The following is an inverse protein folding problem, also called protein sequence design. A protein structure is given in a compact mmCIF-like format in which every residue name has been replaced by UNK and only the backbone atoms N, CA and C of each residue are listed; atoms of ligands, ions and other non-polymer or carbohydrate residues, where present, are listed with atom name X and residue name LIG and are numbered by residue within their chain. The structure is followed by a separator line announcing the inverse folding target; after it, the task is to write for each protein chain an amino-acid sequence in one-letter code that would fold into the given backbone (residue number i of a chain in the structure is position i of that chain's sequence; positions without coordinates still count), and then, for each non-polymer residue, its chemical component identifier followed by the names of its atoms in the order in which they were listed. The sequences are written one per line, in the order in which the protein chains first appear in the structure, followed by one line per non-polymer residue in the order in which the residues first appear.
data_IF_656716418384
#
_entry.id   IF_656716418384
#
_cell.length_a   1.000
_cell.length_b   1.000
_cell.length_c   1.000
_cell.angle_alpha   90.00
_cell.angle_beta   90.00
_cell.angle_gamma   90.00
#
_symmetry.space_group_name_H-M   'P 1'
#
loop_
_entity.id
_entity.type
_entity.pdbx_description
1 polymer ?
#
# COMPACT_ATOMS: atom_id res chain seq x y z
N UNK A 1 -8.40 4.84 16.19
CA UNK A 1 -7.40 4.20 15.14
C UNK A 1 -7.81 3.21 14.37
N UNK A 2 -7.40 3.07 13.13
CA UNK A 2 -8.01 1.59 12.03
C UNK A 2 -7.47 0.88 12.77
N UNK A 3 -7.89 -0.37 12.46
CA UNK A 3 -7.47 -1.65 12.74
C UNK A 3 -7.19 -2.48 11.19
N UNK A 4 -5.78 -2.69 10.76
CA UNK A 4 -5.55 -2.42 9.27
C UNK A 4 -4.54 -3.55 9.40
N UNK A 5 -4.12 -4.98 8.30
CA UNK A 5 -3.44 -5.58 8.30
C UNK A 5 -2.27 -5.57 6.73
N UNK A 6 -1.44 -6.04 7.22
CA UNK A 6 -0.43 -6.00 5.59
C UNK A 6 -0.82 -7.29 5.02
N UNK A 7 -0.72 -7.16 4.07
CA UNK A 7 -0.92 -8.18 2.76
C UNK A 7 0.57 -8.36 1.95
N UNK A 8 0.96 -9.46 2.87
CA UNK A 8 2.31 -9.40 2.37
C UNK A 8 3.82 -8.82 3.33
N UNK A 9 4.70 -10.10 3.59
CA UNK A 9 5.50 -10.33 4.42
C UNK A 9 7.09 -10.31 4.40
N UNK A 10 7.11 -9.48 2.83
CA UNK A 10 8.77 -9.57 2.11
C UNK A 10 9.16 -8.17 2.81
N UNK A 11 10.24 -8.45 1.80
CA UNK A 11 11.23 -6.74 2.16
C UNK A 11 10.24 -5.54 2.26
N UNK A 12 8.99 -5.59 1.61
CA UNK A 12 8.42 -4.39 1.30
C UNK A 12 7.28 -3.87 2.18
N UNK A 13 7.41 -5.00 3.52
CA UNK A 13 6.33 -5.08 4.63
C UNK A 13 6.78 -4.21 5.38
N UNK A 14 8.50 -4.20 5.56
CA UNK A 14 9.32 -3.49 6.17
C UNK A 14 9.15 -1.62 6.41
N UNK A 15 9.14 -1.14 4.81
CA UNK A 15 8.93 0.03 4.51
C UNK A 15 7.55 0.49 4.71
N UNK A 16 6.59 -0.22 4.33
CA UNK A 16 5.24 -0.33 4.58
C UNK A 16 5.08 -0.01 5.98
N UNK A 17 5.88 -0.84 6.99
CA UNK A 17 5.39 -0.60 8.64
C UNK A 17 6.24 0.60 8.97
N UNK A 18 7.14 1.05 8.98
CA UNK A 18 7.99 2.47 8.69
C UNK A 18 6.77 3.52 8.54
N UNK A 19 6.50 3.25 7.40
CA UNK A 19 5.63 5.04 6.90
C UNK A 19 3.91 4.47 7.72
N UNK A 20 3.65 3.70 8.03
CA UNK A 20 2.04 3.61 8.39
C UNK A 20 2.60 4.06 10.23
N UNK A 21 3.38 3.55 11.10
CA UNK A 21 4.31 3.79 12.47
C UNK A 21 4.39 5.56 12.62
N UNK A 22 5.01 6.00 10.55
CA UNK A 22 5.11 7.72 11.00
C UNK A 22 3.82 8.39 10.97
N UNK A 23 3.11 7.69 10.29
CA UNK A 23 1.76 8.43 9.52
C UNK A 23 1.00 8.34 11.13
N UNK A 24 0.93 7.61 12.08
CA UNK A 24 0.16 7.01 12.75
C UNK A 24 -1.43 7.39 12.83
N UNK A 25 -1.77 7.06 11.71
CA UNK A 25 -3.37 6.60 11.55
C UNK A 25 -4.06 5.21 11.89
N UNK A 26 -3.42 4.53 11.73
CA UNK A 26 -3.63 2.96 11.91
C UNK A 26 -3.11 2.34 12.40
N UNK A 27 -3.10 1.26 12.89
CA UNK A 27 -2.47 0.14 14.11
C UNK A 27 -2.73 -1.69 13.32
N UNK A 28 -1.85 -1.68 13.15
CA UNK A 28 -0.79 -2.73 12.28
C UNK A 28 -1.77 -3.69 13.45
N UNK A 29 -2.03 -4.83 12.96
CA UNK A 29 -3.02 -6.28 13.88
C UNK A 29 -1.99 -7.72 13.81
N UNK A 30 -1.47 -7.42 12.63
CA UNK A 30 -0.91 -8.44 11.82
C UNK A 30 -0.66 -8.08 10.45
N UNK A 31 0.06 -9.68 10.06
CA UNK A 31 0.84 -9.72 8.69
C UNK A 31 -0.23 -10.87 8.14
N UNK A 32 -0.87 -10.92 6.52
CA UNK A 32 -1.08 -12.05 6.10
C UNK A 32 0.06 -12.21 4.97
N UNK A 33 0.48 -13.40 4.53
CA UNK A 33 1.23 -14.06 3.67
C UNK A 33 1.19 -15.05 3.19
N UNK A 34 0.95 -15.61 2.18
CA UNK A 34 0.94 -16.58 1.19
C UNK A 34 2.30 -17.84 1.30
N UNK A 35 3.03 -17.42 1.91
CA UNK A 35 3.90 -18.49 2.14
C UNK A 35 5.08 -18.66 3.90
N UNK A 36 4.98 -17.12 4.09
CA UNK A 36 5.17 -16.92 6.08
C UNK A 36 4.09 -18.52 6.55
N UNK A 37 4.78 -19.25 7.63
CA UNK A 37 4.05 -19.97 8.60
C UNK A 37 3.05 -19.03 9.06
N UNK A 38 2.14 -19.45 9.41
CA UNK A 38 1.01 -19.10 10.44
C UNK A 38 1.45 -19.08 12.15
N UNK A 39 1.40 -17.77 12.17
CA UNK A 39 1.69 -17.51 13.72
C UNK A 39 3.29 -17.05 14.11
N UNK A 40 4.22 -17.38 12.78
CA UNK A 40 5.57 -16.72 13.22
C UNK A 40 5.38 -15.29 13.65
N UNK A 41 6.79 -14.86 13.53
CA UNK A 41 6.97 -13.47 13.46
C UNK A 41 7.61 -12.47 12.66
N UNK A 42 7.05 -11.80 11.90
CA UNK A 42 8.15 -10.89 10.97
C UNK A 42 7.82 -9.61 11.44
N UNK A 43 8.55 -8.60 10.92
CA UNK A 43 9.06 -7.19 11.61
C UNK A 43 8.53 -6.74 12.79
N UNK A 44 7.98 -7.57 13.70
CA UNK A 44 7.39 -7.46 15.25
C UNK A 44 5.85 -7.69 14.92
N UNK A 45 5.47 -8.35 13.98
CA UNK A 45 4.31 -8.66 14.01
C UNK A 45 3.72 -10.40 13.67
N UNK A 46 2.76 -10.72 14.25
CA UNK A 46 1.92 -11.94 13.64
C UNK A 46 2.10 -12.10 11.88
N UNK A 47 2.05 -13.28 11.94
CA UNK A 47 1.57 -13.88 10.56
C UNK A 47 0.51 -14.83 10.81
N UNK A 48 -1.09 -13.35 10.88
CA UNK A 48 -2.18 -14.02 11.41
C UNK A 48 -2.74 -14.68 10.01
N UNK A 49 -2.38 -15.57 8.90
CA UNK A 49 -3.09 -15.96 8.03
C UNK A 49 -2.89 -16.01 6.64
N UNK A 50 -3.76 -16.25 5.60
CA UNK A 50 -3.63 -16.16 4.39
C UNK A 50 -4.95 -15.08 3.82
N UNK A 51 -4.50 -14.97 2.61
CA UNK A 51 -5.39 -14.00 1.69
C UNK A 51 -6.53 -14.76 1.55
N UNK A 52 -7.18 -15.68 1.73
CA UNK A 52 -8.08 -16.10 0.57
C UNK A 52 -8.72 -16.92 1.94
N UNK A 53 -8.27 -16.56 3.49
CA UNK A 53 -9.55 -16.52 4.35
C UNK A 53 -9.36 -14.83 5.07
N UNK A 54 -9.29 -14.22 3.95
CA UNK A 54 -9.22 -12.63 4.37
C UNK A 54 -10.77 -12.15 5.31
N UNK A 55 -11.85 -13.01 4.87
CA UNK A 55 -12.86 -12.09 5.11
C UNK A 55 -13.48 -13.49 7.24
N UNK A 56 -12.70 -14.17 7.47
CA UNK A 56 -12.89 -14.56 8.49
C UNK A 56 -11.89 -13.80 9.41
N UNK A 57 -10.68 -13.21 8.87
CA UNK A 57 -9.33 -12.90 9.56
C UNK A 57 -10.18 -11.12 9.66
N UNK A 58 -11.11 -10.74 8.87
CA UNK A 58 -11.14 -9.46 8.77
C UNK A 58 -12.33 -9.37 10.37
N UNK A 59 -13.27 -10.45 10.38
CA UNK A 59 -13.93 -10.48 11.27
C UNK A 59 -13.30 -10.50 12.53
N UNK A 60 -12.58 -11.38 12.72
CA UNK A 60 -11.74 -12.04 14.02
C UNK A 60 -10.75 -11.20 14.70
N UNK A 61 -10.08 -10.34 13.52
CA UNK A 61 -9.30 -9.18 14.32
C UNK A 61 -9.94 -7.65 14.40
N UNK A 62 -11.47 -7.68 13.82
CA UNK A 62 -12.09 -6.24 13.25
C UNK A 62 -11.05 -5.35 12.50
N UNK A 63 -11.02 -6.15 11.62
CA UNK A 63 -10.11 -5.05 10.33
C UNK A 63 -11.31 -4.55 9.60
N UNK A 64 -10.51 -3.06 9.85
CA UNK A 64 -11.31 -1.67 8.88
C UNK A 64 -10.72 -2.00 7.44
N UNK A 65 -9.38 -2.77 7.10
CA UNK A 65 -8.65 -2.62 5.62
C UNK A 65 -7.52 -3.58 5.66
N UNK A 66 -7.00 -3.33 4.71
CA UNK A 66 -5.28 -3.76 4.90
C UNK A 66 -4.79 -2.68 3.52
N UNK A 67 -3.36 -3.05 3.92
CA UNK A 67 -2.29 -2.55 2.67
C UNK A 67 -1.62 -3.59 2.28
N UNK A 68 -1.47 -3.55 0.70
CA UNK A 68 -0.44 -4.41 0.10
C UNK A 68 0.85 -3.93 0.14
N UNK A 69 1.43 -4.57 0.55
CA UNK A 69 3.14 -4.69 0.65
C UNK A 69 3.84 -5.34 0.06
N UNK A 70 3.93 -5.44 -1.36
CA UNK A 70 4.04 -6.63 -2.63
C UNK A 70 4.70 -5.37 -3.40
N UNK A 71 6.25 -6.17 -3.62
CA UNK A 71 6.62 -4.77 -4.58
C UNK A 71 6.15 -5.00 -5.98
N UNK A 72 6.18 -6.69 -6.81
CA UNK A 72 6.43 -7.17 -7.39
C UNK A 72 4.31 -6.79 -8.01
N UNK A 73 4.33 -5.51 -9.16
CA UNK A 73 3.53 -5.12 -9.87
C UNK A 73 2.08 -6.14 -10.10
N UNK A 74 2.37 -7.68 -11.02
CA UNK A 74 1.58 -8.44 -11.18
C UNK A 74 1.05 -9.74 -9.65
N UNK A 75 1.82 -9.67 -8.85
CA UNK A 75 1.41 -9.85 -7.61
C UNK A 75 0.47 -9.44 -7.01
N UNK A 76 0.88 -7.79 -6.68
CA UNK A 76 0.08 -7.04 -6.60
C UNK A 76 -1.42 -6.70 -6.70
N UNK A 77 -1.76 -6.61 -7.84
CA UNK A 77 -3.11 -6.96 -8.93
C UNK A 77 -3.75 -7.77 -8.45
N UNK A 78 -2.45 -9.47 -8.43
CA UNK A 78 -3.39 -10.68 -8.41
C UNK A 78 -4.18 -10.69 -6.95
N UNK A 79 -3.83 -9.94 -6.02
CA UNK A 79 -3.48 -10.20 -4.60
C UNK A 79 -5.00 -9.02 -3.98
N UNK A 80 -5.11 -8.09 -4.88
CA UNK A 80 -6.19 -7.24 -4.21
C UNK A 80 -7.34 -7.53 -5.39
N UNK A 81 -7.12 -8.35 -6.59
CA UNK A 81 -7.87 -8.60 -7.04
C UNK A 81 -8.83 -10.14 -6.17
N UNK A 82 -7.77 -10.54 -5.97
CA UNK A 82 -8.69 -11.78 -5.13
C UNK A 82 -9.60 -11.28 -3.94
N UNK A 83 -8.79 -10.57 -3.22
CA UNK A 83 -9.38 -9.97 -2.09
C UNK A 83 -10.50 -9.22 -1.91
N UNK A 84 -10.74 -7.99 -3.08
CA UNK A 84 -11.83 -8.11 -3.42
C UNK A 84 -13.66 -8.63 -4.03
N UNK A 85 -12.55 -10.14 -4.98
CA UNK A 85 -13.58 -11.32 -4.91
C UNK A 85 -14.11 -11.51 -4.12
N UNK A 86 -13.22 -11.68 -2.91
CA UNK A 86 -13.72 -12.49 -1.52
C UNK A 86 -14.73 -11.67 -0.77
N UNK A 87 -14.19 -10.23 -0.92
CA UNK A 87 -15.20 -9.32 0.46
C UNK A 87 -15.54 -7.99 -0.81
N UNK A 88 -16.41 -7.95 -2.00
CA UNK A 88 -16.36 -6.78 -3.06
C UNK A 88 -16.09 -5.45 -1.89
N UNK A 89 -16.51 -5.29 -0.76
CA UNK A 89 -15.96 -3.65 -0.33
C UNK A 89 -15.29 -3.85 0.41
N UNK A 90 -13.86 -4.90 0.49
CA UNK A 90 -13.10 -4.69 1.08
C UNK A 90 -12.16 -3.57 1.35
N UNK A 91 -11.36 -2.46 1.81
CA UNK A 91 -10.88 -1.51 1.68
C UNK A 91 -9.67 -1.45 2.34
N UNK A 92 -8.96 -0.87 1.13
CA UNK A 92 -7.18 -0.98 0.84
C UNK A 92 -7.29 0.62 1.45
N UNK A 93 -5.81 0.89 1.98
CA UNK A 93 -6.27 2.23 2.48
C UNK A 93 -4.51 2.58 2.02
N UNK A 94 -4.25 3.73 1.94
CA UNK A 94 -3.35 4.78 1.24
C UNK A 94 -2.09 4.65 2.35
N UNK A 95 -0.38 4.23 2.55
CA UNK A 95 0.46 5.04 3.48
C UNK A 95 1.65 5.42 2.71
N UNK A 96 1.50 6.56 2.85
CA UNK A 96 2.25 7.84 2.68
C UNK A 96 3.07 8.37 3.42
N UNK A 97 4.20 8.05 3.19
CA UNK A 97 5.05 8.73 4.38
C UNK A 97 4.96 10.08 4.37
N UNK A 98 5.07 10.79 6.10
CA UNK A 98 5.19 11.82 6.44
C UNK A 98 5.62 13.43 5.25
N UNK A 99 7.11 12.77 5.01
CA UNK A 99 7.55 13.09 4.27
C UNK A 99 7.73 13.28 2.82
N UNK A 100 6.18 13.42 2.38
CA UNK A 100 5.92 13.02 0.68
C UNK A 100 5.48 14.52 0.60
N UNK A 101 5.84 15.19 -0.19
CA UNK A 101 5.14 16.80 -0.65
C UNK A 101 4.08 16.49 -1.84
N UNK A 102 2.91 16.73 -1.27
CA UNK A 102 1.84 17.19 -2.06
C UNK A 102 0.94 18.15 -2.73
N UNK A 103 1.09 17.87 -3.71
CA UNK A 103 0.82 19.51 -4.77
C UNK A 103 -0.81 19.65 -4.52
N UNK A 104 -1.22 20.34 -4.59
CA UNK A 104 -2.99 21.21 -5.07
C UNK A 104 -3.74 20.06 -6.11
N UNK A 105 -4.35 19.54 -5.83
CA UNK A 105 -5.40 18.91 -6.77
C UNK A 105 -5.14 17.63 -6.93
N UNK A 106 -4.08 16.87 -6.19
CA UNK A 106 -3.59 15.49 -6.42
C UNK A 106 -4.55 14.78 -6.00
N UNK A 107 -4.74 13.74 -6.74
CA UNK A 107 -5.85 12.31 -6.44
C UNK A 107 -4.80 11.10 -6.35
N UNK A 108 -5.40 10.61 -5.17
CA UNK A 108 -4.83 9.33 -5.09
C UNK A 108 -6.10 8.10 -5.07
N UNK A 109 -5.90 6.87 -6.01
CA UNK A 109 -6.81 6.07 -5.94
C UNK A 109 -6.43 5.40 -4.21
N UNK A 110 -7.20 3.70 -4.03
CA UNK A 110 -6.73 3.18 -3.12
C UNK A 110 -5.26 2.25 -3.34
N UNK A 111 -5.25 2.13 -1.82
CA UNK A 111 -4.35 1.08 -1.56
C UNK A 111 -2.91 1.89 -2.40
N UNK A 112 -2.61 3.25 -2.01
CA UNK A 112 -1.21 3.76 -2.59
C UNK A 112 -0.41 3.39 -1.51
N UNK A 113 0.99 2.98 -1.84
CA UNK A 113 2.28 3.64 -1.24
C UNK A 113 2.93 3.91 -1.84
N UNK A 114 3.30 5.18 -0.91
CA UNK A 114 4.68 6.21 -1.03
C UNK A 114 5.56 6.29 -0.06
N UNK A 115 6.96 5.88 -0.47
CA UNK A 115 8.45 6.18 0.43
C UNK A 115 8.75 7.37 0.17
N UNK A 116 9.74 7.62 1.73
CA UNK A 116 10.04 8.97 1.89
C UNK A 116 10.74 9.85 0.79
N UNK A 117 10.34 11.08 0.74
CA UNK A 117 10.41 12.41 0.15
C UNK A 117 9.76 12.05 -1.41
N UNK A 118 8.99 11.29 -1.51
CA UNK A 118 8.50 11.27 -2.77
C UNK A 118 7.46 12.64 -2.93
N UNK A 119 7.57 13.05 -4.06
CA UNK A 119 7.28 14.57 -4.82
C UNK A 119 5.72 13.89 -5.74
N UNK A 120 4.55 14.76 -5.47
CA UNK A 120 3.59 14.66 -6.34
C UNK A 120 2.79 16.09 -6.80
N UNK A 121 3.75 16.46 -7.99
CA UNK A 121 3.31 18.19 -8.16
C UNK A 121 1.73 17.82 -9.11
N UNK A 122 1.24 19.54 -8.65
CA UNK A 122 -0.32 19.74 -9.03
C UNK A 122 -0.66 18.88 -10.23
N UNK A 123 -1.94 18.30 -9.56
CA UNK A 123 -3.52 17.91 -10.46
C UNK A 123 -2.44 16.95 -11.69
N UNK A 124 -1.69 16.03 -10.51
CA UNK A 124 -1.79 14.77 -10.73
C UNK A 124 -2.73 13.65 -10.11
N UNK A 125 -2.99 12.86 -11.20
CA UNK A 125 -3.89 11.66 -10.20
C UNK A 125 -2.78 10.47 -10.42
N UNK A 126 -3.36 9.83 -9.34
CA UNK A 126 -2.65 8.56 -8.75
C UNK A 126 -3.29 7.25 -8.91
N UNK A 127 -3.38 6.11 -10.29
CA UNK A 127 -4.13 5.03 -9.95
C UNK A 127 -3.78 4.20 -8.62
N UNK A 128 -4.95 3.23 -8.45
CA UNK A 128 -5.01 1.95 -7.26
C UNK A 128 -3.65 1.39 -7.69
N UNK A 129 -3.22 1.01 -5.95
CA UNK A 129 -2.34 0.02 -5.74
C UNK A 129 -1.11 0.51 -6.53
N UNK A 130 -0.63 1.87 -6.62
CA UNK A 130 0.34 2.09 -7.08
C UNK A 130 1.69 2.25 -6.09
N UNK A 131 2.85 2.09 -6.50
CA UNK A 131 4.47 2.24 -5.63
C UNK A 131 5.27 3.16 -5.74
N UNK A 132 5.13 4.25 -5.15
CA UNK A 132 6.17 4.73 -5.21
C UNK A 132 7.49 4.89 -4.13
N UNK A 133 8.68 4.04 -5.06
CA UNK A 133 10.15 4.32 -4.08
C UNK A 133 10.72 5.81 -3.44
N UNK A 134 11.78 5.61 -2.89
CA UNK A 134 12.06 6.72 -2.29
C UNK A 134 12.47 7.52 -3.05
N UNK A 135 12.12 9.04 -2.81
CA UNK A 135 12.53 10.40 -3.56
C UNK A 135 11.90 10.51 -5.35
N UNK A 136 10.74 9.41 -4.99
CA UNK A 136 10.41 9.23 -6.91
C UNK A 136 10.07 10.55 -6.99
N UNK A 137 9.29 11.46 -7.72
CA UNK A 137 8.83 12.52 -8.57
C UNK A 137 7.71 12.52 -9.16
N UNK A 138 6.85 12.70 -9.40
CA UNK A 138 5.76 13.01 -10.23
C UNK A 138 5.28 14.54 -10.89
N UNK A 139 5.73 14.59 -11.65
CA UNK A 139 5.15 15.90 -12.31
C UNK A 139 3.99 16.26 -12.57
N UNK A 140 3.78 17.38 -12.84
CA UNK A 140 2.47 18.29 -12.86
C UNK A 140 1.49 18.11 -14.05
N UNK A 141 0.28 17.43 -13.68
CA UNK A 141 -0.72 17.19 -14.74
C UNK A 141 -0.40 15.80 -15.35
N UNK A 142 -0.21 14.77 -14.61
CA UNK A 142 0.38 13.49 -15.20
C UNK A 142 -0.69 12.68 -14.48
N UNK A 143 -1.15 11.37 -14.84
CA UNK A 143 -1.96 10.53 -14.97
C UNK A 143 -0.96 8.53 -14.97
N UNK A 144 -1.11 8.49 -13.32
CA UNK A 144 -0.37 7.59 -13.37
C UNK A 144 -1.27 5.70 -13.11
N UNK A 145 -1.23 5.16 -13.94
CA UNK A 145 -2.21 4.23 -13.95
C UNK A 145 -1.84 3.20 -13.03
N UNK A 146 -2.94 2.41 -12.60
CA UNK A 146 -3.29 1.84 -11.84
C UNK A 146 -2.14 0.62 -11.80
N UNK A 147 -1.66 0.04 -10.44
CA UNK A 147 -0.60 -1.40 -10.25
C UNK A 147 0.71 -0.69 -10.77
N UNK A 148 1.25 0.60 -11.30
CA UNK A 148 2.40 1.13 -11.40
C UNK A 148 3.20 1.19 -10.59
N UNK A 149 4.41 1.12 -10.48
CA UNK A 149 5.77 1.51 -9.93
C UNK A 149 6.57 2.50 -10.47
N UNK A 150 6.90 3.11 -9.51
CA UNK A 150 7.84 4.08 -9.50
C UNK A 150 8.89 3.97 -8.80
N UNK A 151 10.49 4.08 -9.81
CA UNK A 151 11.96 3.55 -8.68
C UNK A 151 12.42 5.00 -7.90
N UNK A 152 12.89 4.37 -7.38
CA UNK A 152 13.54 5.49 -6.26
C UNK A 152 14.69 6.28 -7.28
N UNK A 153 14.55 7.95 -6.39
CA UNK A 153 14.60 8.82 -7.47
C UNK A 153 14.63 8.82 -9.05
N UNK A 154 13.18 8.58 -9.55
CA UNK A 154 12.84 8.47 -10.50
C UNK A 154 11.94 9.95 -10.75
N UNK A 155 11.68 10.61 -11.91
CA UNK A 155 11.43 11.41 -12.22
C UNK A 155 10.31 11.72 -13.25
N UNK A 156 9.72 12.21 -13.90
CA UNK A 156 8.35 11.91 -14.98
C UNK A 156 8.95 13.25 -15.37
N UNK A 157 8.44 13.64 -16.27
CA UNK A 157 7.96 14.49 -17.25
C UNK A 157 6.64 15.16 -16.79
N UNK A 158 6.11 16.51 -16.78
CA UNK A 158 4.97 16.79 -16.97
C UNK A 158 3.96 16.25 -17.92
N UNK A 159 3.08 16.06 -18.06
CA UNK A 159 1.71 15.42 -18.95
C UNK A 159 2.08 14.07 -18.97
N UNK A 160 2.91 13.21 -18.53
CA UNK A 160 3.08 11.93 -18.60
C UNK A 160 1.57 11.05 -17.78
N UNK A 161 1.28 10.28 -18.76
CA UNK A 161 0.08 8.70 -18.85
C UNK A 161 0.74 7.33 -19.01
#
# INVERSE_FOLDING_TARGET
MKNIVLIGGGDQAHYTIDIIHKEGKYKIVGIIDAQEEIGSTKFGYKIIGRQDAIKEIAVLYEIDGAVISIGDNWTRYYVASQVKKLVPDFKFFNAIHPSCIIGEHVKFGEGVVAMAGCIFNPRSTVGDHTFFATGAQVEHNCIIGNYASISAGSITGGYVE
#
